data_IF_545085463289
#
_entry.id   IF_545085463289
#
_cell.length_a   1.000
_cell.length_b   1.000
_cell.length_c   1.000
_cell.angle_alpha   90.00
_cell.angle_beta   90.00
_cell.angle_gamma   90.00
#
_symmetry.space_group_name_H-M   'P 1'
#
loop_
_entity.id
_entity.type
_entity.pdbx_description
1 polymer ?
#
# COMPACT_ATOMS: atom_id res chain seq x y z
N UNK A 1 -47.45 42.17 30.14
CA UNK A 1 -46.65 43.28 30.52
C UNK A 1 -45.60 42.69 30.68
N UNK A 2 -44.69 42.64 28.84
CA UNK A 2 -44.00 44.23 28.95
C UNK A 2 -42.41 44.08 29.61
N UNK A 3 -41.43 44.25 29.27
CA UNK A 3 -40.77 44.54 28.61
C UNK A 3 -39.20 44.01 28.72
N UNK A 4 -38.38 43.90 27.42
CA UNK A 4 -37.12 44.66 26.68
C UNK A 4 -35.92 43.88 26.75
N UNK A 5 -35.16 42.69 25.95
CA UNK A 5 -34.48 43.47 25.42
C UNK A 5 -32.96 43.10 25.33
N UNK A 6 -32.04 42.55 24.11
CA UNK A 6 -30.82 42.98 23.82
C UNK A 6 -29.71 41.84 23.73
N UNK A 7 -29.66 40.86 22.60
CA UNK A 7 -28.94 41.29 21.36
C UNK A 7 -27.49 42.01 21.47
N UNK A 8 -26.75 40.97 21.06
CA UNK A 8 -25.39 41.73 20.21
C UNK A 8 -24.93 40.29 19.49
N UNK A 9 -24.71 40.49 18.19
CA UNK A 9 -24.19 39.02 17.15
C UNK A 9 -22.58 39.64 16.78
N UNK A 10 -22.15 38.51 16.97
CA UNK A 10 -20.33 39.21 16.52
C UNK A 10 -20.26 37.49 15.33
N UNK A 11 -20.34 38.06 14.01
CA UNK A 11 -20.12 37.64 12.85
C UNK A 11 -18.49 37.86 12.58
N UNK A 12 -17.92 36.66 12.26
CA UNK A 12 -16.93 37.03 10.93
C UNK A 12 -16.62 35.68 10.61
N UNK A 13 -17.01 35.44 8.98
CA UNK A 13 -16.50 34.65 8.21
C UNK A 13 -16.04 35.20 7.33
N UNK A 14 -14.31 35.16 6.73
CA UNK A 14 -13.50 35.14 5.59
C UNK A 14 -14.15 34.85 4.31
N UNK A 15 -14.67 35.41 3.76
CA UNK A 15 -15.26 35.29 2.30
C UNK A 15 -14.33 36.49 1.58
N UNK A 16 -12.79 36.00 0.57
CA UNK A 16 -12.45 36.94 -0.23
C UNK A 16 -13.22 37.21 -1.65
N UNK A 17 -14.30 37.77 -1.70
CA UNK A 17 -14.71 38.33 -3.04
C UNK A 17 -14.00 39.22 -3.54
N UNK A 18 -12.69 39.10 -5.00
CA UNK A 18 -12.70 39.56 -6.06
C UNK A 18 -13.34 39.99 -6.53
N UNK A 19 -14.01 41.47 -6.68
CA UNK A 19 -14.71 42.17 -7.42
C UNK A 19 -13.94 43.65 -8.06
N UNK A 20 -13.52 43.30 -8.95
CA UNK A 20 -12.71 44.47 -10.06
C UNK A 20 -13.46 43.94 -11.40
N UNK A 21 -14.53 44.76 -11.66
CA UNK A 21 -14.54 46.04 -12.55
C UNK A 21 -14.41 45.90 -13.85
N UNK A 22 -15.54 45.45 -14.86
CA UNK A 22 -16.16 45.46 -16.36
C UNK A 22 -16.07 47.04 -16.85
N UNK A 23 -15.13 47.31 -17.70
CA UNK A 23 -15.39 48.84 -18.19
C UNK A 23 -15.61 48.17 -19.72
N UNK A 24 -16.63 48.70 -19.99
CA UNK A 24 -17.11 48.84 -21.62
C UNK A 24 -16.80 50.02 -21.75
N UNK A 25 -16.15 49.95 -22.91
CA UNK A 25 -16.43 51.39 -24.18
C UNK A 25 -16.31 50.44 -25.41
N UNK A 26 -17.59 51.21 -25.75
CA UNK A 26 -17.78 51.06 -27.20
C UNK A 26 -17.26 52.29 -28.43
N UNK A 27 -16.14 52.17 -29.30
CA UNK A 27 -15.74 52.31 -30.37
C UNK A 27 -15.44 52.30 -31.06
N UNK A 28 -16.65 52.00 -32.45
CA UNK A 28 -16.25 51.48 -33.76
C UNK A 28 -15.34 52.13 -34.64
N UNK A 29 -14.39 51.55 -35.03
CA UNK A 29 -13.73 51.87 -36.40
C UNK A 29 -13.34 50.58 -37.05
N UNK A 30 -13.64 50.35 -37.95
CA UNK A 30 -13.06 49.00 -38.41
C UNK A 30 -11.80 48.95 -39.42
N UNK A 31 -11.02 48.01 -39.49
CA UNK A 31 -9.96 47.57 -40.72
C UNK A 31 -9.52 46.26 -40.23
N UNK A 32 -9.82 45.34 -41.57
CA UNK A 32 -9.61 44.46 -41.72
C UNK A 32 -8.29 43.87 -41.46
N UNK A 33 -7.84 42.95 -40.73
CA UNK A 33 -6.33 42.28 -40.36
C UNK A 33 -6.87 40.54 -40.31
N UNK A 34 -6.77 39.56 -41.32
CA UNK A 34 -6.95 38.12 -41.21
C UNK A 34 -5.40 37.60 -40.19
N UNK A 35 -6.03 37.05 -39.35
CA UNK A 35 -4.92 36.37 -38.28
C UNK A 35 -5.35 35.33 -38.44
N UNK A 36 -4.75 34.38 -39.04
CA UNK A 36 -5.85 32.63 -38.85
C UNK A 36 -4.94 32.28 -37.58
N UNK A 37 -6.06 33.15 -36.32
CA UNK A 37 -5.66 31.92 -35.04
C UNK A 37 -5.77 30.15 -35.41
N UNK A 38 -4.80 30.09 -35.38
CA UNK A 38 -4.26 28.27 -35.13
C UNK A 38 -4.58 28.30 -33.27
N UNK A 39 -5.34 27.80 -33.17
CA UNK A 39 -5.95 27.40 -31.73
C UNK A 39 -5.34 26.60 -31.40
N UNK A 40 -3.67 27.04 -31.24
CA UNK A 40 -3.17 26.21 -30.35
C UNK A 40 -3.33 25.09 -29.04
N UNK A 41 -3.46 23.69 -28.63
CA UNK A 41 -4.30 23.36 -27.60
C UNK A 41 -3.84 24.18 -26.71
N UNK A 42 -4.23 24.30 -25.62
CA UNK A 42 -4.19 24.89 -24.43
C UNK A 42 -3.07 23.86 -23.74
N UNK A 43 -1.92 24.25 -23.90
CA UNK A 43 -0.52 24.08 -22.63
C UNK A 43 -1.47 23.86 -21.88
N UNK A 44 -1.98 22.91 -20.95
CA UNK A 44 -2.33 22.02 -20.03
C UNK A 44 -1.00 22.42 -19.40
N UNK A 45 -0.67 23.33 -18.35
CA UNK A 45 0.26 23.58 -17.67
C UNK A 45 -0.30 23.07 -16.82
N UNK A 46 0.68 22.15 -16.19
CA UNK A 46 0.66 20.81 -15.07
C UNK A 46 0.79 22.62 -13.92
N UNK A 47 -0.94 22.40 -13.33
CA UNK A 47 -0.97 23.24 -12.30
C UNK A 47 0.55 22.43 -10.82
N UNK A 48 1.30 23.20 -11.19
CA UNK A 48 2.45 22.66 -10.46
C UNK A 48 2.41 22.96 -8.59
N UNK A 49 1.26 21.34 -8.67
CA UNK A 49 0.59 21.36 -7.41
C UNK A 49 1.82 20.32 -6.85
N UNK A 50 2.52 20.94 -5.67
CA UNK A 50 3.46 20.14 -5.13
C UNK A 50 3.23 18.33 -4.97
N UNK A 51 3.92 17.38 -5.15
CA UNK A 51 3.55 16.14 -5.78
C UNK A 51 3.17 15.65 -4.93
N UNK A 52 1.66 15.02 -5.11
CA UNK A 52 0.76 14.63 -3.96
C UNK A 52 1.61 13.27 -3.00
N UNK A 53 2.86 12.86 -3.22
CA UNK A 53 3.98 12.44 -2.21
C UNK A 53 4.61 13.46 -1.08
N UNK A 54 4.57 14.37 -0.87
CA UNK A 54 4.72 14.77 0.29
C UNK A 54 3.45 15.60 0.76
N UNK A 55 2.19 15.23 0.32
CA UNK A 55 1.25 15.47 1.19
C UNK A 55 0.97 13.98 2.04
N UNK A 56 0.30 14.56 3.40
CA UNK A 56 -0.17 13.33 3.72
C UNK A 56 -1.59 12.63 2.88
N UNK A 57 -1.35 11.50 3.15
CA UNK A 57 -2.99 10.91 2.38
C UNK A 57 -4.23 11.20 3.12
N UNK A 58 -5.08 11.25 2.55
CA UNK A 58 -6.04 11.65 2.32
C UNK A 58 -7.12 10.22 3.74
N UNK A 59 -7.65 10.32 4.76
CA UNK A 59 -8.28 9.32 5.14
C UNK A 59 -9.80 8.94 4.58
N UNK A 60 -9.66 7.66 3.92
CA UNK A 60 -11.11 7.08 3.59
C UNK A 60 -11.55 6.78 4.40
N UNK A 61 -13.23 7.36 4.18
CA UNK A 61 -14.07 7.07 5.50
C UNK A 61 -14.77 5.68 5.69
N UNK A 62 -14.97 4.69 6.70
CA UNK A 62 -15.11 3.54 7.02
C UNK A 62 -16.65 3.25 6.63
N UNK A 63 -17.45 2.19 5.91
CA UNK A 63 -18.69 2.52 5.85
C UNK A 63 -19.48 1.57 7.32
N UNK A 64 -18.89 0.52 7.66
CA UNK A 64 -19.84 -0.04 8.63
C UNK A 64 -18.93 0.23 9.81
N UNK A 65 -17.18 0.49 9.47
CA UNK A 65 -16.62 -0.02 10.59
C UNK A 65 -15.90 -1.27 11.22
N UNK A 66 -16.18 -2.17 10.79
CA UNK A 66 -16.08 -3.76 10.68
C UNK A 66 -14.43 -4.01 10.23
N UNK A 67 -13.76 -4.42 11.32
CA UNK A 67 -12.20 -4.80 10.99
C UNK A 67 -11.92 -5.76 10.26
N UNK A 68 -11.32 -5.71 9.41
CA UNK A 68 -10.70 -7.21 8.19
C UNK A 68 -9.40 -7.36 8.59
N UNK A 69 -8.36 -6.73 8.84
CA UNK A 69 -7.15 -7.07 8.68
C UNK A 69 -6.23 -6.08 10.13
N UNK A 70 -5.42 -6.82 10.92
CA UNK A 70 -4.83 -6.10 12.18
C UNK A 70 -3.75 -6.41 11.50
N UNK A 71 -2.59 -5.41 11.37
CA UNK A 71 -1.56 -5.68 11.01
C UNK A 71 -0.41 -4.87 12.26
N UNK A 72 -0.21 -5.89 12.68
CA UNK A 72 1.32 -5.32 14.04
C UNK A 72 2.47 -5.47 13.54
N UNK A 73 3.52 -4.15 13.81
CA UNK A 73 4.63 -4.16 13.51
C UNK A 73 5.14 -4.12 14.35
N UNK A 74 6.70 -4.76 14.41
CA UNK A 74 8.03 -5.05 15.39
C UNK A 74 9.26 -4.32 14.77
N UNK A 75 9.76 -3.80 15.73
CA UNK A 75 11.15 -3.07 15.23
C UNK A 75 11.56 -2.68 16.43
N UNK A 76 13.25 -2.73 16.07
CA UNK A 76 14.41 -2.15 17.23
C UNK A 76 13.99 -0.77 17.01
N UNK A 77 14.19 -0.39 15.35
CA UNK A 77 14.73 1.52 15.39
C UNK A 77 13.01 1.50 14.86
N UNK A 78 12.78 2.64 15.56
CA UNK A 78 11.45 3.55 15.56
C UNK A 78 11.55 4.33 14.69
N UNK A 79 12.19 5.06 13.63
CA UNK A 79 12.41 5.37 12.83
C UNK A 79 12.07 5.08 10.97
N UNK A 80 12.54 3.56 11.25
CA UNK A 80 12.28 3.27 10.31
C UNK A 80 11.03 2.27 10.04
N UNK A 81 10.35 2.37 11.58
CA UNK A 81 9.17 1.51 11.69
C UNK A 81 7.94 2.41 10.98
N UNK A 82 8.53 3.77 11.54
CA UNK A 82 7.69 4.71 11.23
C UNK A 82 7.63 5.17 9.93
N UNK A 83 8.31 5.09 9.19
CA UNK A 83 8.19 4.96 7.67
C UNK A 83 7.68 4.18 7.05
N UNK A 84 7.72 2.92 7.30
CA UNK A 84 7.23 1.74 6.62
C UNK A 84 5.66 1.88 6.93
N UNK A 85 5.40 2.15 8.13
CA UNK A 85 3.90 2.26 8.46
C UNK A 85 3.36 3.14 7.80
N UNK A 86 3.91 4.38 7.54
CA UNK A 86 3.55 5.79 6.54
C UNK A 86 3.10 5.47 5.27
N UNK A 87 4.23 4.14 4.34
CA UNK A 87 4.14 3.51 3.46
C UNK A 87 2.99 2.72 3.40
N UNK A 88 2.88 1.76 4.49
CA UNK A 88 1.88 0.76 4.18
C UNK A 88 0.09 1.57 3.99
N UNK A 89 0.09 2.37 4.98
CA UNK A 89 -1.08 3.43 4.77
C UNK A 89 -1.60 4.34 3.85
N UNK A 90 -0.02 4.39 2.90
CA UNK A 90 -0.28 5.54 1.54
C UNK A 90 -0.78 4.37 0.50
N UNK A 91 -0.29 2.86 0.41
CA UNK A 91 -0.15 1.74 -0.14
C UNK A 91 -1.67 1.31 0.10
N UNK A 92 -2.23 1.48 1.28
CA UNK A 92 -4.12 1.09 1.96
C UNK A 92 -4.98 2.42 0.88
N UNK A 93 -4.49 3.46 1.04
CA UNK A 93 -5.03 4.84 0.55
C UNK A 93 -5.14 4.28 -1.05
N UNK A 94 -4.16 4.08 -1.39
CA UNK A 94 -3.88 4.06 -3.47
C UNK A 94 -5.16 3.08 -3.90
N UNK A 95 -5.40 1.88 -2.64
CA UNK A 95 -6.42 0.82 -2.79
C UNK A 95 -8.04 1.07 -2.01
N UNK A 96 -8.19 2.46 -1.82
CA UNK A 96 -9.03 3.18 -1.22
C UNK A 96 -10.03 2.30 -0.14
N UNK A 97 -8.59 1.87 0.86
CA UNK A 97 -9.22 1.05 1.72
C UNK A 97 -9.08 1.74 3.14
N UNK A 98 -10.11 1.84 3.90
CA UNK A 98 -10.24 2.67 4.70
C UNK A 98 -9.28 1.85 5.99
N UNK A 99 -8.64 2.99 6.26
CA UNK A 99 -7.42 2.61 6.92
C UNK A 99 -7.24 3.51 8.54
N UNK A 100 -7.39 3.07 9.62
CA UNK A 100 -6.54 3.69 10.75
C UNK A 100 -5.60 4.13 11.01
N UNK A 101 -5.30 5.66 11.50
CA UNK A 101 -3.86 6.05 11.24
C UNK A 101 -2.58 4.68 12.37
N UNK A 102 -1.50 5.47 12.61
CA UNK A 102 -0.63 4.64 13.14
C UNK A 102 -0.96 4.22 14.94
N UNK A 103 -0.98 3.34 15.07
CA UNK A 103 -1.46 2.97 16.54
C UNK A 103 0.08 2.65 17.50
N UNK A 104 0.39 3.78 18.49
CA UNK A 104 1.54 3.56 18.58
C UNK A 104 1.32 2.52 20.14
N UNK A 105 2.05 1.16 20.42
CA UNK A 105 1.54 0.40 21.07
C UNK A 105 2.71 0.57 22.29
N UNK A 106 2.70 0.24 23.84
CA UNK A 106 3.69 0.53 24.60
C UNK A 106 4.89 -0.71 24.03
N UNK A 107 6.02 0.03 23.70
CA UNK A 107 7.38 -0.31 23.70
C UNK A 107 7.69 -1.52 24.65
N UNK A 108 8.44 -2.74 24.40
CA UNK A 108 8.43 -3.86 25.51
C UNK A 108 10.00 -3.59 25.50
N UNK A 109 10.50 -3.62 27.15
CA UNK A 109 11.79 -3.37 27.05
C UNK A 109 12.40 -4.58 27.60
N UNK A 110 13.25 -5.36 27.28
CA UNK A 110 13.69 -6.68 28.25
C UNK A 110 15.42 -6.04 28.63
N UNK A 111 15.55 -6.09 29.37
CA UNK A 111 17.09 -5.91 30.62
C UNK A 111 17.42 -7.10 30.92
N UNK A 112 18.61 -7.34 30.64
CA UNK A 112 19.67 -8.02 31.02
C UNK A 112 20.99 -7.58 31.19
N UNK A 113 21.34 -7.92 32.43
CA UNK A 113 22.68 -7.68 33.19
C UNK A 113 24.17 -8.62 33.03
N UNK A 114 25.19 -8.21 32.28
CA UNK A 114 26.27 -9.55 32.31
C UNK A 114 27.45 -8.56 33.05
N UNK A 115 28.02 -10.02 32.77
CA UNK A 115 29.79 -9.76 33.95
C UNK A 115 30.45 -8.90 32.57
N UNK A 116 30.79 -7.93 32.77
CA UNK A 116 32.08 -7.12 31.87
C UNK A 116 32.95 -7.85 31.60
N UNK A 117 33.32 -8.64 32.53
CA UNK A 117 34.73 -9.39 32.27
C UNK A 117 34.33 -10.88 31.83
N UNK A 118 35.29 -11.36 30.81
CA UNK A 118 35.36 -13.15 30.88
C UNK A 118 35.12 -13.68 32.43
N UNK A 119 36.00 -13.56 32.89
CA UNK A 119 36.23 -14.62 33.94
C UNK A 119 36.28 -13.22 35.85
N UNK A 120 35.87 -14.03 37.13
CA UNK A 120 36.06 -14.07 38.19
C UNK A 120 35.64 -12.29 38.96
N UNK A 121 35.53 -10.99 37.60
CA UNK A 121 35.24 -9.85 38.42
C UNK A 121 33.42 -9.92 38.45
N UNK A 122 33.01 -10.24 39.20
CA UNK A 122 31.07 -10.21 39.26
C UNK A 122 30.98 -8.95 39.76
N UNK A 123 31.64 -8.19 40.49
CA UNK A 123 31.02 -6.79 41.14
C UNK A 123 30.99 -5.62 39.72
N UNK A 124 32.07 -6.16 38.60
CA UNK A 124 31.72 -5.66 37.08
C UNK A 124 31.16 -6.03 36.42
N UNK A 125 29.71 -5.31 36.27
CA UNK A 125 28.67 -5.64 36.18
C UNK A 125 27.73 -4.36 34.52
N UNK A 126 27.28 -4.81 33.36
CA UNK A 126 26.79 -4.25 32.78
C UNK A 126 25.40 -4.90 32.32
N UNK A 127 24.59 -3.18 31.99
CA UNK A 127 23.32 -3.49 31.67
C UNK A 127 22.65 -3.06 30.32
N UNK A 128 22.64 -4.35 30.04
CA UNK A 128 22.06 -4.01 27.98
C UNK A 128 20.32 -4.19 28.39
N UNK A 129 19.68 -2.82 27.14
CA UNK A 129 18.16 -3.12 27.26
C UNK A 129 18.09 -3.60 25.52
N UNK A 130 17.09 -4.10 25.44
CA UNK A 130 16.61 -3.93 24.04
C UNK A 130 15.39 -3.89 24.14
N UNK A 131 14.90 -2.79 23.24
CA UNK A 131 13.57 -2.03 22.98
C UNK A 131 12.80 -2.66 22.10
N UNK A 132 11.46 -3.45 21.93
CA UNK A 132 11.07 -3.69 21.20
C UNK A 132 9.52 -2.64 20.78
N UNK A 133 10.03 -1.37 19.87
CA UNK A 133 8.43 -0.82 19.16
C UNK A 133 7.67 -1.53 18.52
N UNK A 134 6.40 -1.42 18.54
CA UNK A 134 5.30 -1.92 18.08
C UNK A 134 4.37 -0.81 17.63
N UNK A 135 3.75 -1.25 16.47
CA UNK A 135 2.46 -0.38 15.84
C UNK A 135 1.53 -1.44 15.80
N UNK A 136 0.42 -0.48 15.32
CA UNK A 136 -0.73 -1.77 14.68
C UNK A 136 -1.40 -0.86 13.78
N UNK A 137 -1.77 -1.10 12.54
CA UNK A 137 -2.63 -0.63 11.43
C UNK A 137 -3.79 -1.64 11.30
N UNK A 138 -4.83 -1.08 11.53
CA UNK A 138 -6.04 -1.25 11.51
C UNK A 138 -6.97 -1.39 10.15
N UNK A 139 -7.33 -2.01 8.97
CA UNK A 139 -7.95 -1.87 7.99
C UNK A 139 -9.34 -2.55 8.41
N UNK A 140 -10.43 -1.36 8.25
CA UNK A 140 -11.86 -2.24 7.75
C UNK A 140 -12.69 -1.61 6.47
N UNK A 141 -12.98 -2.54 6.34
CA UNK A 141 -14.57 -2.31 5.47
C UNK A 141 -14.22 -2.39 4.37
N UNK A 142 -13.29 -3.73 3.92
CA UNK A 142 -12.25 -3.67 2.69
C UNK A 142 -12.80 -5.30 2.43
N UNK A 143 -12.62 -5.31 1.37
CA UNK A 143 -12.55 -6.85 0.28
C UNK A 143 -11.30 -7.86 1.01
N UNK A 144 -11.65 -9.42 1.69
CA UNK A 144 -10.45 -9.91 1.54
C UNK A 144 -9.39 -9.90 0.63
N UNK A 145 -9.47 -10.17 -0.76
CA UNK A 145 -8.60 -10.34 -1.55
C UNK A 145 -7.79 -8.78 -1.84
N UNK A 146 -8.51 -8.30 -1.92
CA UNK A 146 -7.72 -6.89 -2.13
C UNK A 146 -6.44 -7.04 -0.94
N UNK A 147 -7.21 -6.89 0.42
CA UNK A 147 -5.83 -6.96 1.56
C UNK A 147 -4.87 -8.15 1.57
N UNK A 148 -5.09 -9.20 0.64
CA UNK A 148 -4.27 -10.20 0.40
C UNK A 148 -3.35 -9.65 -0.60
N UNK A 149 -3.89 -8.84 -1.88
CA UNK A 149 -2.77 -8.06 -2.58
C UNK A 149 -1.90 -7.31 -1.63
N UNK A 150 -2.38 -6.44 -1.04
CA UNK A 150 -2.11 -5.51 -0.03
C UNK A 150 -0.94 -6.41 0.90
N UNK A 151 -1.13 -7.04 1.86
CA UNK A 151 -0.25 -7.69 2.36
C UNK A 151 0.76 -8.56 1.57
N UNK A 152 0.51 -8.69 0.00
CA UNK A 152 1.84 -9.22 -0.52
C UNK A 152 2.65 -8.21 -0.65
N UNK A 153 1.99 -6.94 -1.43
CA UNK A 153 2.89 -5.76 -2.05
C UNK A 153 4.05 -5.21 -0.40
N UNK A 154 3.26 -5.54 0.61
CA UNK A 154 3.78 -5.15 1.72
C UNK A 154 5.41 -5.95 1.87
N UNK A 155 4.75 -7.40 1.75
CA UNK A 155 6.14 -8.17 1.84
C UNK A 155 7.27 -7.93 1.25
N UNK A 156 6.63 -7.61 -0.20
CA UNK A 156 8.01 -7.76 -1.48
C UNK A 156 8.80 -6.33 -1.10
N UNK A 157 8.38 -5.08 0.03
CA UNK A 157 8.97 -3.84 -0.12
C UNK A 157 9.31 -3.70 1.24
N UNK A 158 9.31 -4.81 2.12
CA UNK A 158 9.63 -4.75 3.65
C UNK A 158 10.79 -4.55 3.80
N UNK A 159 11.38 -3.45 4.63
CA UNK A 159 13.04 -2.91 4.70
C UNK A 159 13.44 -3.61 5.73
N UNK A 160 14.47 -4.12 6.29
CA UNK A 160 15.39 -5.08 6.91
C UNK A 160 15.05 -4.65 8.36
N UNK A 161 14.77 -5.50 9.26
CA UNK A 161 14.90 -4.78 10.72
C UNK A 161 13.50 -5.45 10.96
N UNK A 162 12.48 -5.06 9.78
CA UNK A 162 10.89 -5.18 10.56
C UNK A 162 10.12 -6.27 10.85
N UNK A 163 9.66 -6.91 11.40
CA UNK A 163 8.52 -8.16 11.70
C UNK A 163 7.35 -7.61 11.50
N UNK A 164 6.83 -8.57 10.25
CA UNK A 164 5.11 -8.06 10.48
C UNK A 164 4.05 -9.11 10.74
N UNK A 165 3.20 -9.04 11.28
CA UNK A 165 2.26 -9.81 11.77
C UNK A 165 0.79 -9.18 11.35
N UNK A 166 0.37 -10.09 10.51
CA UNK A 166 -1.58 -9.89 9.93
C UNK A 166 -2.28 -11.16 10.66
N UNK A 167 -3.77 -10.09 11.09
CA UNK A 167 -4.49 -11.31 11.62
C UNK A 167 -5.48 -11.14 10.81
N UNK A 168 -6.29 -11.77 10.06
CA UNK A 168 -7.08 -11.64 9.20
C UNK A 168 -8.95 -12.16 9.68
N UNK A 169 -9.44 -11.34 9.91
CA UNK A 169 -10.93 -11.91 9.69
C UNK A 169 -11.49 -11.83 8.34
N UNK A 170 -12.10 -13.26 8.19
CA UNK A 170 -13.06 -13.45 7.23
C UNK A 170 -14.65 -13.73 7.52
N UNK A 171 -15.55 -13.32 6.75
CA UNK A 171 -16.55 -14.07 7.14
C UNK A 171 -17.15 -14.88 6.08
N UNK A 172 -17.75 -16.14 6.63
CA UNK A 172 -18.01 -17.65 6.16
C UNK A 172 -19.14 -17.92 6.52
N UNK A 173 -20.07 -18.45 6.22
CA UNK A 173 -21.52 -19.21 6.03
C UNK A 173 -21.07 -19.88 6.90
N UNK A 174 -22.32 -20.57 8.27
CA UNK A 174 -22.55 -21.28 9.15
C UNK A 174 -22.57 -22.53 8.07
N UNK A 175 -21.55 -23.68 8.55
CA UNK A 175 -21.53 -24.85 7.74
C UNK A 175 -20.34 -25.12 6.73
N UNK A 176 -19.53 -24.00 7.29
CA UNK A 176 -17.73 -24.09 6.62
C UNK A 176 -17.61 -25.37 5.82
N UNK A 177 -17.35 -26.86 6.63
CA UNK A 177 -16.97 -28.05 6.28
C UNK A 177 -17.67 -28.45 5.32
N UNK A 178 -18.50 -28.04 4.42
CA UNK A 178 -19.35 -28.63 3.62
C UNK A 178 -18.66 -27.67 2.17
N UNK A 179 -18.29 -26.92 2.22
CA UNK A 179 -17.96 -25.45 1.16
C UNK A 179 -16.45 -25.81 1.00
N UNK A 180 -15.98 -26.16 2.24
CA UNK A 180 -14.27 -26.71 2.39
C UNK A 180 -14.11 -27.81 1.61
N UNK A 181 -15.08 -28.88 1.66
CA UNK A 181 -14.91 -29.92 0.89
C UNK A 181 -14.80 -29.92 -0.50
N UNK A 182 -16.22 -29.15 -0.91
CA UNK A 182 -16.10 -28.97 -2.51
C UNK A 182 -15.03 -27.75 -2.94
N UNK A 183 -14.88 -26.60 -2.55
CA UNK A 183 -13.22 -25.91 -2.78
C UNK A 183 -12.20 -26.99 -2.65
N UNK A 184 -11.55 -27.99 -1.87
CA UNK A 184 -10.77 -29.14 -2.00
C UNK A 184 -10.54 -29.82 -3.31
N UNK A 185 -12.41 -30.24 -3.28
CA UNK A 185 -12.28 -31.34 -4.59
C UNK A 185 -12.38 -30.38 -5.67
N UNK A 186 -12.41 -29.20 -6.04
CA UNK A 186 -12.36 -28.44 -6.72
C UNK A 186 -10.70 -27.87 -7.12
N UNK A 187 -10.29 -27.23 -5.93
CA UNK A 187 -8.57 -27.48 -6.17
C UNK A 187 -8.01 -28.98 -7.32
N UNK A 188 -8.13 -30.06 -6.54
CA UNK A 188 -7.83 -31.02 -6.63
C UNK A 188 -8.02 -31.47 -7.89
N UNK A 189 -9.12 -30.91 -9.04
CA UNK A 189 -9.70 -31.37 -10.05
C UNK A 189 -8.47 -30.20 -11.16
N UNK A 190 -8.63 -29.17 -10.87
CA UNK A 190 -7.67 -27.92 -11.25
C UNK A 190 -6.68 -28.09 -10.92
N UNK A 191 -5.96 -28.99 -10.58
CA UNK A 191 -4.29 -29.18 -11.22
C UNK A 191 -4.59 -30.34 -12.06
N UNK A 192 -3.41 -30.14 -12.99
CA UNK A 192 -3.57 -30.63 -14.10
C UNK A 192 -3.01 -32.06 -13.69
N UNK A 193 -3.68 -33.07 -13.61
CA UNK A 193 -3.81 -34.27 -13.65
C UNK A 193 -3.43 -34.61 -14.88
N UNK A 194 -1.76 -34.43 -14.99
CA UNK A 194 -1.13 -35.31 -16.07
C UNK A 194 -1.17 -36.73 -15.48
N UNK A 195 -1.58 -37.31 -16.17
CA UNK A 195 -1.98 -38.78 -16.12
C UNK A 195 -0.39 -39.37 -16.31
N UNK A 196 0.33 -40.34 -15.63
CA UNK A 196 1.63 -40.41 -15.54
C UNK A 196 2.31 -40.74 -16.85
N UNK A 197 0.94 -41.32 -17.89
CA UNK A 197 1.51 -41.69 -19.69
C UNK A 197 2.14 -40.40 -20.04
N UNK A 198 1.93 -38.77 -19.68
CA UNK A 198 1.78 -37.45 -20.31
C UNK A 198 3.26 -36.82 -20.27
N UNK A 199 3.86 -37.54 -18.84
CA UNK A 199 5.18 -36.89 -18.91
C UNK A 199 6.51 -37.21 -19.46
N UNK A 200 6.06 -38.60 -19.48
CA UNK A 200 7.18 -39.51 -20.55
C UNK A 200 7.25 -39.24 -21.78
N UNK A 201 6.15 -39.06 -22.32
CA UNK A 201 5.93 -38.82 -23.95
C UNK A 201 6.12 -37.09 -24.23
N UNK A 202 5.76 -36.15 -22.93
CA UNK A 202 6.51 -34.98 -23.29
C UNK A 202 7.76 -35.06 -23.20
N UNK A 203 8.59 -35.65 -22.00
CA UNK A 203 10.22 -35.91 -21.58
C UNK A 203 10.84 -36.14 -23.14
N UNK A 204 10.33 -37.36 -23.73
CA UNK A 204 10.85 -38.05 -24.68
C UNK A 204 10.74 -37.17 -26.24
N UNK A 205 9.69 -36.15 -26.58
CA UNK A 205 9.53 -34.94 -27.78
C UNK A 205 10.53 -33.95 -27.13
N UNK A 206 10.69 -33.64 -25.87
CA UNK A 206 11.80 -32.43 -25.57
C UNK A 206 13.14 -33.14 -25.38
N UNK A 207 13.22 -34.33 -25.01
CA UNK A 207 14.10 -35.13 -25.72
C UNK A 207 14.72 -35.27 -27.18
N UNK A 208 14.01 -35.28 -28.03
CA UNK A 208 13.90 -35.36 -29.20
C UNK A 208 14.17 -34.08 -29.85
N UNK A 209 13.76 -33.12 -29.08
CA UNK A 209 13.95 -31.84 -30.01
C UNK A 209 15.36 -31.36 -29.74
N UNK A 210 15.80 -31.70 -28.53
CA UNK A 210 17.28 -31.33 -28.04
C UNK A 210 18.28 -31.89 -29.09
N UNK A 211 17.98 -33.48 -29.26
CA UNK A 211 18.65 -34.15 -30.24
C UNK A 211 18.68 -33.70 -31.58
N UNK A 212 17.74 -33.20 -31.88
CA UNK A 212 17.82 -32.70 -33.44
C UNK A 212 18.46 -31.50 -33.60
N UNK A 213 18.51 -30.47 -32.66
CA UNK A 213 18.84 -29.18 -32.05
C UNK A 213 20.78 -28.92 -32.10
N UNK A 214 21.12 -30.40 -31.26
CA UNK A 214 22.95 -30.32 -31.26
C UNK A 214 23.25 -31.48 -32.62
N UNK A 215 21.90 -32.04 -33.38
CA UNK A 215 22.20 -32.64 -34.44
C UNK A 215 22.54 -31.41 -35.99
N UNK A 216 21.95 -30.69 -35.62
CA UNK A 216 21.97 -28.96 -36.53
C UNK A 216 22.83 -28.58 -36.03
N UNK A 217 23.23 -28.31 -34.88
CA UNK A 217 24.66 -27.49 -34.78
C UNK A 217 25.66 -28.08 -34.73
N UNK A 218 25.96 -29.43 -34.98
CA UNK A 218 26.56 -30.22 -35.16
C UNK A 218 27.44 -30.34 -36.99
N UNK A 219 26.49 -29.90 -37.91
CA UNK A 219 26.18 -29.75 -39.42
C UNK A 219 27.14 -28.81 -39.77
N UNK A 220 27.11 -27.86 -39.08
CA UNK A 220 27.54 -26.27 -39.31
C UNK A 220 28.95 -25.83 -38.68
N UNK A 221 29.75 -26.89 -38.84
CA UNK A 221 31.19 -27.30 -38.48
C UNK A 221 31.94 -27.14 -40.21
N UNK A 222 32.38 -25.82 -40.44
CA UNK A 222 33.70 -26.35 -41.52
C UNK A 222 34.55 -27.26 -41.27
N UNK A 223 34.67 -28.32 -41.76
CA UNK A 223 36.18 -28.83 -41.27
C UNK A 223 37.29 -28.00 -41.83
N UNK A 224 37.97 -27.66 -41.13
CA UNK A 224 39.55 -27.30 -41.65
C UNK A 224 40.41 -27.58 -40.33
#
# INVERSE_FOLDING_TARGET
>A
MLKITKSLAGFSSIAKVSLTRTFVSSTRSGSAEIKSKIDLPAVHEPAEGFDDVFQVPDRVQPTHGIPVCNLHFRGYLPQHLDFYVDFARRAAFSLNMPCSGPVYLPTQTSRWTVIKSPFVHKKSQENFERKTHKRLLQIKDTNPEVVQRWLHYLKMNAPAGIGMRATTWEFENVGVGKTMVEKAKKLQRSAPVSNGEDKETQVKEIAAQLLKDIEAETKDEPKA
#
